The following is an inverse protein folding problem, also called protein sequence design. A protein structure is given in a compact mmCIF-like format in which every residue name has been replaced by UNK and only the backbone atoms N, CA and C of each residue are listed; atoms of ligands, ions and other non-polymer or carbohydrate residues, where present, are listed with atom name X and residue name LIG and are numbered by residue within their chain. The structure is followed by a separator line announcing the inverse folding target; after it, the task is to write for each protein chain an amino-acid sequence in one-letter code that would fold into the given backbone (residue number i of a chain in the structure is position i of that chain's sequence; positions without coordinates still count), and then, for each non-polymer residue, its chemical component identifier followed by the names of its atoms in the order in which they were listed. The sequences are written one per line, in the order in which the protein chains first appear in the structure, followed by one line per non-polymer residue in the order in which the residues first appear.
data_IF_962842565370
#
_entry.id   IF_962842565370
#
_cell.length_a   1.000
_cell.length_b   1.000
_cell.length_c   1.000
_cell.angle_alpha   90.00
_cell.angle_beta   90.00
_cell.angle_gamma   90.00
#
_symmetry.space_group_name_H-M   'P 1'
#
loop_
_entity.id
_entity.type
_entity.pdbx_description
1 polymer ?
#
# COMPACT_ATOMS: atom_id res chain seq x y z
N UNK A 1 -6.24 15.75 2.16
CA UNK A 1 -5.95 14.95 3.17
C UNK A 1 -4.85 15.47 4.10
N UNK A 2 -4.42 17.25 4.46
CA UNK A 2 -3.73 17.93 5.00
C UNK A 2 -4.17 18.21 6.26
N UNK A 3 -5.67 18.08 6.10
CA UNK A 3 -6.20 18.67 7.73
C UNK A 3 -5.61 17.78 8.68
N UNK A 4 -5.24 16.92 8.91
CA UNK A 4 -4.49 16.05 10.32
C UNK A 4 -2.77 16.40 10.42
N UNK A 5 -2.32 17.17 9.22
CA UNK A 5 -0.76 17.51 9.50
C UNK A 5 -0.07 17.91 10.80
N UNK A 6 -1.13 19.06 11.29
CA UNK A 6 -0.15 19.13 12.85
C UNK A 6 -0.51 18.22 14.22
N UNK A 7 -1.40 17.58 13.80
CA UNK A 7 -1.16 16.28 14.85
C UNK A 7 -0.10 14.75 14.04
N UNK A 8 0.03 15.23 13.39
CA UNK A 8 1.44 14.29 12.31
C UNK A 8 2.34 14.20 13.34
N UNK A 9 2.69 13.08 13.80
CA UNK A 9 4.09 12.93 14.59
C UNK A 9 5.10 13.01 13.72
N UNK A 10 6.15 13.78 13.92
CA UNK A 10 7.60 14.17 13.18
C UNK A 10 8.27 13.10 12.88
N UNK A 11 8.46 11.63 13.18
CA UNK A 11 8.91 10.52 12.81
C UNK A 11 8.58 10.02 11.48
N UNK A 12 7.23 10.47 11.51
CA UNK A 12 6.27 10.16 9.72
C UNK A 12 6.77 10.97 9.01
N UNK A 13 7.33 11.99 9.48
CA UNK A 13 7.51 12.79 8.05
C UNK A 13 8.90 11.94 7.70
N UNK A 14 9.81 11.15 8.02
CA UNK A 14 11.12 10.64 7.97
C UNK A 14 10.90 9.29 7.22
N UNK A 15 9.74 8.79 7.17
CA UNK A 15 9.25 7.97 6.63
C UNK A 15 9.18 7.68 5.02
N UNK A 16 9.85 6.91 4.28
CA UNK A 16 9.58 7.03 3.02
C UNK A 16 9.02 5.46 2.14
N UNK A 17 8.56 4.62 3.23
CA UNK A 17 7.78 3.37 2.50
C UNK A 17 5.91 3.55 2.74
N UNK A 18 5.16 3.81 1.72
CA UNK A 18 3.85 3.78 1.78
C UNK A 18 2.88 2.24 1.63
N UNK A 19 4.14 1.51 1.44
CA UNK A 19 2.77 0.04 0.91
C UNK A 19 3.79 -1.11 1.53
N UNK A 20 4.86 -0.99 2.78
CA UNK A 20 4.97 -2.05 3.43
C UNK A 20 5.75 -2.95 2.85
N UNK A 21 6.99 -2.76 2.19
CA UNK A 21 7.42 -2.79 1.10
C UNK A 21 8.70 -4.38 1.72
N UNK A 22 8.80 -4.60 2.55
CA UNK A 22 9.57 -5.40 3.47
C UNK A 22 8.59 -6.48 4.06
N UNK A 23 6.91 -7.13 3.71
CA UNK A 23 6.74 -7.86 4.04
C UNK A 23 5.81 -8.56 3.22
N UNK A 24 5.81 -10.05 3.24
CA UNK A 24 5.80 -11.22 2.43
C UNK A 24 3.95 -10.31 2.09
N UNK A 25 3.52 -10.74 2.83
CA UNK A 25 1.91 -9.70 2.43
C UNK A 25 1.59 -8.58 2.59
N UNK A 26 1.08 -7.49 1.73
CA UNK A 26 0.71 -5.93 2.15
C UNK A 26 -0.79 -5.41 1.86
N UNK A 27 -1.39 -4.71 3.01
CA UNK A 27 -2.91 -4.87 3.31
C UNK A 27 -3.10 -3.48 3.06
N UNK A 28 -4.51 -2.93 2.24
CA UNK A 28 -4.71 -1.77 2.48
C UNK A 28 -5.93 -1.46 1.91
N UNK A 29 -6.91 -0.08 2.66
CA UNK A 29 -8.17 0.36 1.17
C UNK A 29 -7.77 1.08 -0.02
N UNK A 30 -6.45 1.34 0.06
CA UNK A 30 -6.04 2.20 -1.56
C UNK A 30 -6.64 1.73 -2.78
N UNK A 31 -7.78 1.76 -3.59
CA UNK A 31 -7.85 1.00 -4.58
C UNK A 31 -8.27 0.18 -4.94
N UNK A 32 -9.18 -0.25 -3.75
CA UNK A 32 -10.35 -1.22 -3.36
C UNK A 32 -11.94 -0.63 -3.45
N UNK A 33 -12.42 -1.14 -3.65
CA UNK A 33 -14.00 -0.73 -3.51
C UNK A 33 -14.54 -0.41 -2.01
N UNK A 34 -15.81 -0.24 -1.62
CA UNK A 34 -15.58 0.06 0.08
C UNK A 34 -16.18 -1.70 0.49
N UNK A 35 -15.32 -2.07 1.59
CA UNK A 35 -15.56 -3.08 2.08
C UNK A 35 -14.36 -4.42 1.88
N UNK A 36 -13.92 -3.77 0.70
CA UNK A 36 -12.71 -4.77 -0.07
C UNK A 36 -11.57 -4.37 0.57
N UNK A 37 -10.19 -5.16 0.43
CA UNK A 37 -8.85 -4.80 0.95
C UNK A 37 -8.30 -4.89 -0.30
N UNK A 38 -6.60 -3.84 -0.90
CA UNK A 38 -5.99 -4.11 -1.77
C UNK A 38 -4.63 -4.76 -1.13
N UNK A 39 -4.91 -6.34 -1.75
CA UNK A 39 -3.41 -7.15 -1.02
C UNK A 39 -2.20 -7.35 -2.16
N UNK A 40 -0.96 -6.92 -2.05
CA UNK A 40 0.24 -6.84 -2.56
C UNK A 40 0.98 -7.94 -2.12
N UNK A 41 1.05 -8.67 -3.02
CA UNK A 41 1.77 -10.16 -2.64
C UNK A 41 3.31 -10.38 -3.05
N UNK A 42 4.50 -10.18 -2.16
CA UNK A 42 6.02 -9.81 -2.85
C UNK A 42 6.77 -10.67 -2.44
N UNK A 43 6.71 -12.13 -1.64
CA UNK A 43 7.60 -12.83 -1.82
C UNK A 43 6.48 -14.28 -2.22
N UNK A 44 7.34 -15.25 -2.51
CA UNK A 44 6.47 -16.61 -2.95
C UNK A 44 6.15 -17.31 -2.00
N UNK A 45 6.53 -17.32 -0.78
CA UNK A 45 5.72 -17.66 0.97
C UNK A 45 4.39 -16.65 0.68
N UNK A 46 4.05 -15.04 0.68
CA UNK A 46 2.98 -15.35 0.74
C UNK A 46 2.57 -15.11 -0.23
N UNK A 47 2.65 -15.40 -1.27
CA UNK A 47 1.57 -15.92 -2.78
C UNK A 47 1.26 -17.35 -2.48
N UNK A 48 2.01 -18.08 -2.06
CA UNK A 48 1.26 -19.82 -1.58
C UNK A 48 0.88 -19.67 -0.60
N UNK A 49 0.47 -18.72 0.82
CA UNK A 49 -0.54 -18.89 1.80
C UNK A 49 -1.52 -17.86 1.03
N UNK A 50 -1.82 -16.56 0.57
CA UNK A 50 -2.69 -16.01 -0.14
C UNK A 50 -3.83 -16.97 -1.00
N UNK A 51 -2.74 -18.01 -1.84
CA UNK A 51 -3.51 -18.86 -2.76
C UNK A 51 -3.98 -20.47 -1.72
N UNK A 52 -3.65 -20.31 -0.99
CA UNK A 52 -3.85 -21.97 -0.26
C UNK A 52 -5.28 -21.01 0.68
N UNK A 53 -5.64 -19.74 1.24
CA UNK A 53 -6.70 -19.45 1.90
C UNK A 53 -7.65 -18.91 0.88
N UNK A 54 -7.37 -18.54 -0.45
CA UNK A 54 -8.40 -18.45 -1.40
C UNK A 54 -8.65 -19.71 -1.59
N UNK A 55 -7.95 -21.12 -1.66
CA UNK A 55 -8.27 -22.16 -2.35
C UNK A 55 -9.18 -22.89 -1.06
N UNK A 56 -9.10 -22.64 -0.33
CA UNK A 56 -9.57 -23.14 1.18
C UNK A 56 -10.89 -22.76 1.38
N UNK A 57 -11.28 -21.66 0.65
CA UNK A 57 -12.66 -20.72 0.98
C UNK A 57 -12.86 -20.02 1.67
N UNK A 58 -11.44 -19.72 2.61
CA UNK A 58 -10.92 -18.97 4.22
C UNK A 58 -11.74 -17.55 3.58
N UNK A 59 -11.30 -17.08 2.65
CA UNK A 59 -11.44 -15.76 2.41
C UNK A 59 -12.01 -15.30 0.75
N UNK A 60 -12.50 -14.32 0.60
CA UNK A 60 -13.28 -14.80 -0.88
C UNK A 60 -12.31 -13.27 -1.71
N UNK A 61 -11.74 -13.55 -2.76
CA UNK A 61 -11.02 -12.84 -3.59
C UNK A 61 -11.67 -12.33 -4.98
N UNK A 62 -11.74 -11.19 -5.43
CA UNK A 62 -12.24 -10.53 -6.14
C UNK A 62 -11.42 -10.81 -7.64
N UNK A 63 -11.80 -10.83 -8.99
CA UNK A 63 -10.53 -10.86 -9.97
C UNK A 63 -10.52 -9.55 -10.39
N UNK A 64 -9.86 -9.65 -10.67
CA UNK A 64 -8.99 -7.95 -11.14
C UNK A 64 -8.72 -8.41 -12.79
N UNK A 65 -9.66 -7.94 -13.10
CA UNK A 65 -8.90 -7.26 -15.11
C UNK A 65 -8.19 -6.46 -15.28
N UNK A 66 -7.32 -6.66 -16.29
CA UNK A 66 -5.72 -6.24 -16.44
C UNK A 66 -5.97 -4.28 -16.54
N UNK A 67 -7.58 -3.60 -16.69
CA UNK A 67 -7.66 -2.63 -16.89
C UNK A 67 -7.26 -1.70 -15.47
N UNK A 68 -8.28 -2.56 -14.34
CA UNK A 68 -8.56 -2.36 -13.24
C UNK A 68 -7.15 -2.53 -12.70
N UNK A 69 -6.35 -3.78 -12.50
CA UNK A 69 -5.23 -3.72 -11.74
C UNK A 69 -4.21 -2.67 -12.25
N UNK A 70 -3.98 -1.93 -13.28
CA UNK A 70 -3.11 -1.11 -14.24
C UNK A 70 -3.69 0.14 -13.17
N UNK A 71 -5.00 0.50 -13.08
CA UNK A 71 -5.34 1.63 -12.91
C UNK A 71 -4.78 1.35 -10.97
N UNK A 72 -4.98 0.27 -10.50
CA UNK A 72 -4.60 0.26 -8.77
C UNK A 72 -3.22 0.28 -8.68
N UNK A 73 -2.33 -0.09 -9.71
CA UNK A 73 -0.74 -0.14 -9.75
C UNK A 73 -0.31 1.46 -9.63
N UNK A 74 -0.54 2.48 -10.85
CA UNK A 74 -0.88 3.69 -11.14
C UNK A 74 -1.13 4.46 -9.61
N UNK A 75 -2.31 3.99 -8.79
CA UNK A 75 -2.73 5.21 -8.07
C UNK A 75 -1.52 4.83 -6.88
N UNK A 76 -1.46 3.48 -6.34
CA UNK A 76 -0.55 3.22 -5.52
C UNK A 76 0.79 3.17 -5.31
N UNK A 77 1.41 3.55 -7.16
CA UNK A 77 2.64 4.30 -6.94
C UNK A 77 2.30 5.60 -6.74
N UNK A 78 1.70 6.46 -7.20
CA UNK A 78 1.79 7.80 -7.34
C UNK A 78 1.56 8.31 -5.60
N UNK A 79 1.08 7.17 -5.05
CA UNK A 79 0.81 7.74 -3.29
C UNK A 79 1.76 7.28 -2.77
N UNK A 80 2.76 6.08 -3.05
CA UNK A 80 4.18 6.09 -2.52
C UNK A 80 5.27 6.87 -3.12
N UNK A 81 5.18 7.57 -4.36
CA UNK A 81 6.29 8.61 -4.71
C UNK A 81 5.71 10.17 -3.70
N UNK A 82 4.48 10.39 -3.63
CA UNK A 82 4.14 11.63 -3.01
C UNK A 82 4.90 10.70 -1.60
N UNK A 83 4.64 9.97 -0.68
CA UNK A 83 5.62 10.09 0.28
C UNK A 83 7.24 10.20 0.87
N UNK A 84 7.34 9.62 -0.49
CA UNK A 84 8.70 10.11 -0.73
C UNK A 84 8.94 10.90 -0.95
N UNK A 85 8.26 12.13 -1.70
CA UNK A 85 8.86 13.80 -1.87
C UNK A 85 8.55 14.05 -0.51
N UNK A 86 7.42 13.75 0.35
CA UNK A 86 7.57 14.42 1.60
C UNK A 86 8.42 14.31 2.64
N UNK A 87 9.16 13.22 2.38
CA UNK A 87 10.25 12.73 3.06
C UNK A 87 11.19 13.28 2.61
N UNK A 88 11.40 13.59 1.53
CA UNK A 88 13.13 14.29 0.99
C UNK A 88 12.80 16.07 1.53
N UNK A 89 11.84 16.74 1.39
CA UNK A 89 10.99 17.97 2.22
C UNK A 89 11.49 18.24 3.39
N UNK A 90 10.97 16.70 4.18
CA UNK A 90 11.35 17.17 5.49
C UNK A 90 12.70 17.07 6.01
N UNK A 91 13.54 16.13 5.32
CA UNK A 91 15.14 16.26 5.49
C UNK A 91 15.83 16.99 5.32
N UNK A 92 15.66 18.03 4.08
CA UNK A 92 15.79 19.38 3.85
C UNK A 92 15.63 20.46 5.06
N UNK A 93 14.47 19.96 6.02
CA UNK A 93 14.29 21.18 7.07
C UNK A 93 15.16 21.17 8.17
N UNK A 94 15.51 19.65 8.14
CA UNK A 94 16.81 19.39 9.18
C UNK A 94 18.49 19.60 8.86
N UNK A 95 18.78 19.96 7.48
CA UNK A 95 19.76 20.69 7.30
C UNK A 95 20.02 21.83 7.41
#
# INVERSE_FOLDING_TARGET
FNQLDDYMRPACYACNDFTNIFADLSFGGLGSPDKYTTVVTRTDKGQEILSKVISDGVILASKLDESKKNKMIELITQFSRSKIARKEKFMKTLE
#
